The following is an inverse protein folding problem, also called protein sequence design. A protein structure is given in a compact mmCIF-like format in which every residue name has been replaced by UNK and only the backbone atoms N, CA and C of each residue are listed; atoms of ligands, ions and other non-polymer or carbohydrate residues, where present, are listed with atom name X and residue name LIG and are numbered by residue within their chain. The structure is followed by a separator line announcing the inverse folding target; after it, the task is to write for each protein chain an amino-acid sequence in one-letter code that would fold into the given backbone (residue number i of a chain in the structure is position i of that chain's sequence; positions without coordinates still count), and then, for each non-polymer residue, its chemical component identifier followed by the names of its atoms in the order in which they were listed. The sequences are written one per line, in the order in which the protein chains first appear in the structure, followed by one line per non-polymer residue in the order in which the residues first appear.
data_IF_991539965214
#
_entry.id   IF_991539965214
#
_cell.length_a   1.000
_cell.length_b   1.000
_cell.length_c   1.000
_cell.angle_alpha   90.00
_cell.angle_beta   90.00
_cell.angle_gamma   90.00
#
_symmetry.space_group_name_H-M   'P 1'
#
loop_
_entity.id
_entity.type
_entity.pdbx_description
1 polymer ?
#
# COMPACT_ATOMS: atom_id res chain seq x y z
N UNK A 1 -1.15 -19.81 -6.40
CA UNK A 1 -0.16 -19.24 -5.54
C UNK A 1 -0.47 -17.46 -5.73
N UNK A 2 -1.35 -17.06 -4.53
CA UNK A 2 -1.95 -15.75 -4.90
C UNK A 2 -0.88 -14.77 -4.91
N UNK A 3 -1.15 -13.41 -5.81
CA UNK A 3 0.06 -12.81 -5.37
C UNK A 3 -0.53 -11.81 -4.10
N UNK A 4 0.56 -11.01 -3.73
CA UNK A 4 0.34 -10.04 -2.07
C UNK A 4 -0.25 -8.99 -2.50
N UNK A 5 -1.36 -8.63 -2.59
CA UNK A 5 -1.71 -7.47 -2.34
C UNK A 5 -1.57 -6.39 -1.06
N UNK A 6 -0.89 -6.69 -0.09
CA UNK A 6 -0.65 -5.79 1.23
C UNK A 6 0.68 -5.56 1.00
N UNK A 7 1.10 -4.41 1.31
CA UNK A 7 2.66 -3.87 1.37
C UNK A 7 3.02 -3.53 2.51
N UNK A 8 4.46 -4.07 3.08
CA UNK A 8 4.42 -3.24 4.34
C UNK A 8 5.91 -2.28 3.81
N UNK A 9 6.15 -1.09 4.46
CA UNK A 9 7.00 -0.13 4.20
C UNK A 9 8.34 -0.39 4.22
N UNK A 10 8.95 -0.07 2.98
CA UNK A 10 10.44 -1.17 2.86
C UNK A 10 10.18 -2.06 1.38
N UNK A 11 8.90 -2.50 1.15
CA UNK A 11 8.72 -3.39 0.58
C UNK A 11 9.22 -2.64 -1.04
N UNK A 12 9.30 -3.48 -1.94
CA UNK A 12 9.17 -2.58 -3.58
C UNK A 12 7.92 -2.83 -4.23
N UNK A 13 7.28 -1.92 -4.33
CA UNK A 13 6.04 -1.95 -5.74
C UNK A 13 6.55 -3.09 -6.55
N UNK A 14 5.72 -3.86 -6.80
CA UNK A 14 6.01 -4.89 -7.82
C UNK A 14 5.26 -4.31 -9.65
N UNK A 15 4.31 -3.38 -9.75
CA UNK A 15 3.99 -3.08 -10.42
C UNK A 15 3.82 -1.13 -10.40
N UNK A 16 3.68 -0.22 -12.00
CA UNK A 16 3.55 0.36 -11.98
C UNK A 16 1.88 1.09 -11.24
N UNK A 17 1.62 1.80 -10.53
CA UNK A 17 0.16 2.07 -9.31
C UNK A 17 0.19 3.44 -8.69
N UNK A 18 -1.06 3.41 -8.22
CA UNK A 18 -1.97 3.76 -6.90
C UNK A 18 -1.63 3.29 -5.86
N UNK A 19 -1.11 3.08 -4.95
CA UNK A 19 -1.37 2.81 -3.87
C UNK A 19 -2.18 3.70 -2.71
N UNK A 20 -2.86 3.18 -1.48
CA UNK A 20 -3.42 3.40 -0.55
C UNK A 20 -3.02 2.86 0.96
N UNK A 21 -3.00 3.93 1.76
CA UNK A 21 -3.07 3.21 3.17
C UNK A 21 -4.41 2.18 3.47
N UNK A 22 -4.25 1.14 3.80
CA UNK A 22 -5.16 0.47 5.02
C UNK A 22 -4.95 -0.13 5.90
N UNK A 23 -5.80 -0.65 7.48
CA UNK A 23 -5.03 -1.43 8.39
C UNK A 23 -4.31 -2.45 8.16
N UNK A 24 -3.52 -2.47 8.77
CA UNK A 24 -3.47 -4.62 8.83
C UNK A 24 -4.15 -5.43 8.75
N UNK A 25 -5.44 -5.66 9.13
CA UNK A 25 -6.14 -7.10 9.03
C UNK A 25 -6.90 -6.22 7.51
N UNK A 26 -6.86 -5.28 6.69
CA UNK A 26 -7.08 -4.81 5.53
C UNK A 26 -8.28 -4.27 5.50
N UNK A 27 -8.90 -3.33 6.43
CA UNK A 27 -9.96 -2.16 7.03
C UNK A 27 -9.42 -0.85 6.04
N UNK A 28 -10.86 -0.36 5.99
CA UNK A 28 -10.46 1.43 5.53
C UNK A 28 -9.99 2.00 6.77
N UNK A 29 -9.05 2.93 6.84
CA UNK A 29 -8.56 3.74 7.74
C UNK A 29 -9.30 5.02 7.34
N UNK A 30 -9.16 5.74 8.79
CA UNK A 30 -9.59 7.40 8.26
C UNK A 30 -7.97 7.98 7.83
N UNK A 31 -8.31 8.87 7.21
CA UNK A 31 -7.80 9.57 6.18
C UNK A 31 -6.65 8.81 5.43
N UNK A 32 -7.09 7.79 4.56
CA UNK A 32 -5.94 6.86 3.93
C UNK A 32 -4.88 8.19 3.27
N UNK A 33 -3.68 8.14 3.06
CA UNK A 33 -2.83 8.28 2.44
C UNK A 33 -2.90 7.66 0.93
N UNK A 34 -2.51 8.19 -0.40
CA UNK A 34 -2.22 7.76 -1.71
C UNK A 34 -0.97 8.14 -2.06
N UNK A 35 -0.27 7.64 -3.03
CA UNK A 35 1.52 7.26 -3.51
C UNK A 35 1.45 6.70 -4.33
N UNK A 36 2.17 6.99 -5.84
CA UNK A 36 2.17 6.82 -6.99
C UNK A 36 3.79 6.36 -7.01
N UNK A 37 3.70 4.73 -6.95
CA UNK A 37 4.74 4.37 -7.13
C UNK A 37 5.03 3.56 -8.51
N UNK A 38 6.46 3.37 -9.08
CA UNK A 38 6.87 2.82 -10.02
C UNK A 38 7.29 1.44 -9.31
N UNK A 39 7.88 0.44 -10.61
CA UNK A 39 7.87 -0.92 -10.28
C UNK A 39 9.42 -0.82 -9.48
N UNK A 40 9.47 -1.62 -8.78
CA UNK A 40 10.81 -1.27 -7.92
C UNK A 40 11.07 -0.27 -6.76
N UNK A 41 10.33 0.70 -6.83
CA UNK A 41 10.23 1.83 -5.93
C UNK A 41 10.18 1.47 -4.47
N UNK A 42 10.82 1.70 -3.42
CA UNK A 42 10.42 1.51 -2.01
C UNK A 42 8.80 1.46 -1.68
N UNK A 43 7.96 1.37 -0.74
CA UNK A 43 6.65 2.01 0.07
C UNK A 43 7.40 2.61 0.73
N UNK A 44 7.03 3.76 1.17
CA UNK A 44 7.74 4.96 2.36
C UNK A 44 6.72 4.14 3.73
N UNK A 45 7.36 4.97 4.44
CA UNK A 45 6.53 5.07 5.90
C UNK A 45 5.03 5.31 5.99
N UNK A 46 4.55 4.42 6.80
CA UNK A 46 2.62 4.87 6.76
C UNK A 46 2.69 5.76 8.09
N UNK A 47 1.44 6.32 7.78
CA UNK A 47 1.39 7.18 8.96
C UNK A 47 1.41 7.09 10.11
N UNK A 48 0.90 5.36 10.75
CA UNK A 48 0.82 4.66 11.57
C UNK A 48 1.54 3.59 11.50
N UNK A 49 2.32 3.21 12.51
CA UNK A 49 2.88 1.33 12.90
C UNK A 49 1.91 0.73 12.13
N UNK A 50 0.44 0.67 12.46
CA UNK A 50 -0.86 -0.62 12.46
C UNK A 50 -1.46 -0.38 10.24
N UNK A 51 -0.82 0.06 9.50
CA UNK A 51 -1.24 0.60 8.40
C UNK A 51 -0.58 -0.17 7.65
N UNK A 52 -0.99 -0.67 6.39
CA UNK A 52 -0.04 -1.62 5.54
C UNK A 52 -0.86 -0.64 3.81
N UNK A 53 0.22 -0.73 2.91
CA UNK A 53 -0.03 -0.07 1.26
C UNK A 53 -1.13 -1.30 0.61
N UNK A 54 -1.67 -0.95 -0.39
CA UNK A 54 -2.57 -2.23 -1.13
C UNK A 54 -2.80 -0.63 -2.72
N UNK A 55 -3.05 -1.91 -3.56
CA UNK A 55 -3.31 -1.15 -4.50
C UNK A 55 -4.65 0.16 -4.61
N UNK A 56 -4.94 0.67 -5.29
CA UNK A 56 -5.72 1.71 -5.17
C UNK A 56 -6.90 0.81 -5.78
N UNK A 57 -7.52 0.55 -5.62
CA UNK A 57 -9.10 -0.38 -6.07
C UNK A 57 -9.77 1.13 -7.09
N UNK A 58 -10.06 0.76 -8.05
CA UNK A 58 -10.62 1.45 -9.62
C UNK A 58 -11.83 1.22 -8.73
N UNK A 59 -12.76 2.89 -9.12
CA UNK A 59 -14.36 2.49 -8.47
C UNK A 59 -14.62 2.13 -9.35
#
# INVERSE_FOLDING_TARGET
MGQQHQFRPGQKAPNNGVYVEIGETGSMVKNPQKIKLTTGEMFPETSNHNRLWTYQRKP
#
